data_IF_172104578774
#
_entry.id   IF_172104578774
#
_cell.length_a   1.000
_cell.length_b   1.000
_cell.length_c   1.000
_cell.angle_alpha   90.00
_cell.angle_beta   90.00
_cell.angle_gamma   90.00
#
_symmetry.space_group_name_H-M   'P 1'
#
loop_
_entity.id
_entity.type
_entity.pdbx_description
1 polymer ?
#
# COMPACT_ATOMS: atom_id res chain seq x y z
N UNK A 1 17.10 28.37 -54.14
CA UNK A 1 17.86 28.26 -53.29
C UNK A 1 17.86 28.45 -52.00
N UNK A 2 17.27 29.50 -51.48
CA UNK A 2 17.25 30.21 -50.32
C UNK A 2 16.12 29.46 -49.05
N UNK A 3 15.33 29.02 -50.09
CA UNK A 3 14.34 28.43 -49.36
C UNK A 3 14.45 26.39 -48.66
N UNK A 4 15.16 26.22 -49.55
CA UNK A 4 15.52 24.91 -49.56
C UNK A 4 17.02 24.86 -47.82
N UNK A 5 17.81 26.08 -48.10
CA UNK A 5 18.73 26.12 -47.19
C UNK A 5 17.79 26.18 -45.90
N UNK A 6 16.64 27.25 -45.86
CA UNK A 6 16.19 26.91 -44.91
C UNK A 6 15.11 25.85 -44.09
N UNK A 7 14.55 25.33 -44.95
CA UNK A 7 14.27 23.64 -44.84
C UNK A 7 15.15 22.61 -44.21
N UNK A 8 16.33 22.68 -45.01
CA UNK A 8 17.30 22.26 -44.52
C UNK A 8 18.04 22.43 -42.93
N UNK A 9 18.24 23.95 -42.62
CA UNK A 9 18.39 24.30 -41.20
C UNK A 9 17.33 23.69 -40.59
N UNK A 10 16.24 23.92 -40.19
CA UNK A 10 14.96 23.20 -39.40
C UNK A 10 14.72 22.14 -39.39
N UNK A 11 15.39 21.45 -40.40
CA UNK A 11 15.53 19.78 -40.22
C UNK A 11 16.68 19.67 -39.31
N UNK A 12 17.70 19.81 -39.49
CA UNK A 12 18.64 20.48 -38.53
C UNK A 12 18.57 20.45 -37.23
N UNK A 13 18.24 21.83 -37.24
CA UNK A 13 18.06 22.36 -35.23
C UNK A 13 16.40 21.28 -34.73
N UNK A 14 15.29 20.20 -35.44
CA UNK A 14 14.73 19.69 -35.46
C UNK A 14 15.83 18.49 -34.49
N UNK A 15 16.05 17.94 -35.96
CA UNK A 15 17.19 16.75 -35.36
C UNK A 15 18.10 16.72 -33.75
N UNK A 16 18.89 17.92 -34.10
CA UNK A 16 19.82 18.59 -32.91
C UNK A 16 18.38 18.49 -31.59
N UNK A 17 17.90 19.29 -31.56
CA UNK A 17 16.63 19.36 -30.02
C UNK A 17 16.61 17.93 -30.08
N UNK A 18 15.90 16.63 -30.91
CA UNK A 18 15.47 15.74 -30.49
C UNK A 18 16.83 14.92 -29.70
N UNK A 19 17.78 15.23 -30.17
CA UNK A 19 19.29 13.96 -30.08
C UNK A 19 19.41 14.71 -28.35
N UNK A 20 19.72 16.02 -28.42
CA UNK A 20 19.80 16.57 -27.04
C UNK A 20 18.90 16.32 -26.04
N UNK A 21 17.28 16.40 -26.29
CA UNK A 21 16.68 15.98 -25.55
C UNK A 21 16.86 14.54 -25.35
N UNK A 22 17.09 13.39 -25.93
CA UNK A 22 16.74 12.25 -25.76
C UNK A 22 18.31 11.85 -24.72
N UNK A 23 19.37 12.87 -25.00
CA UNK A 23 20.60 12.66 -24.27
C UNK A 23 19.98 13.27 -22.44
N UNK A 24 19.54 14.15 -22.83
CA UNK A 24 18.83 14.76 -21.50
C UNK A 24 17.91 13.96 -20.86
N UNK A 25 17.42 13.08 -21.41
CA UNK A 25 16.34 12.44 -20.85
C UNK A 25 16.93 10.77 -20.71
N UNK A 26 18.24 10.37 -20.58
CA UNK A 26 18.91 9.44 -20.11
C UNK A 26 19.77 9.96 -18.86
N UNK A 27 19.70 11.14 -18.95
CA UNK A 27 20.95 11.26 -18.14
C UNK A 27 19.85 11.67 -16.52
N UNK A 28 18.72 12.19 -16.73
CA UNK A 28 17.93 12.12 -15.84
C UNK A 28 17.16 10.70 -15.15
N UNK A 29 16.92 9.60 -15.98
CA UNK A 29 16.90 8.49 -15.91
C UNK A 29 17.94 7.62 -14.80
N UNK A 30 18.87 8.12 -15.36
CA UNK A 30 20.19 7.72 -14.68
C UNK A 30 20.52 8.21 -12.98
N UNK A 31 20.03 9.75 -13.18
CA UNK A 31 19.90 10.32 -12.22
C UNK A 31 18.64 9.68 -10.65
N UNK A 32 17.72 9.75 -11.58
CA UNK A 32 16.61 9.13 -11.09
C UNK A 32 16.66 7.62 -10.61
N UNK A 33 17.28 6.89 -10.72
CA UNK A 33 18.09 5.63 -10.66
C UNK A 33 18.41 5.33 -9.05
N UNK A 34 19.61 6.73 -8.95
CA UNK A 34 20.62 6.43 -7.68
C UNK A 34 20.26 7.75 -7.14
N UNK A 35 19.26 8.43 -7.16
CA UNK A 35 18.93 9.01 -6.30
C UNK A 35 18.28 8.67 -4.69
N UNK A 36 19.16 9.61 -3.96
CA UNK A 36 18.92 8.65 -2.37
C UNK A 36 17.64 9.45 -1.99
N UNK A 37 16.75 10.23 -2.45
CA UNK A 37 15.86 10.71 -1.70
C UNK A 37 14.47 10.58 -2.92
N UNK A 38 13.31 9.75 -2.25
CA UNK A 38 12.28 9.76 -3.21
C UNK A 38 11.37 10.89 -4.17
N UNK A 39 11.40 12.09 -3.33
CA UNK A 39 11.30 13.26 -4.35
C UNK A 39 12.22 13.82 -5.28
N UNK A 40 13.69 13.41 -5.22
CA UNK A 40 14.50 13.38 -6.04
C UNK A 40 14.48 12.51 -6.96
N UNK A 41 14.13 11.06 -6.81
CA UNK A 41 14.23 10.12 -8.17
C UNK A 41 12.22 10.47 -9.04
N UNK A 42 11.15 11.04 -7.93
CA UNK A 42 10.37 11.34 -8.40
C UNK A 42 10.29 12.37 -9.31
N UNK A 43 11.43 13.34 -9.04
CA UNK A 43 11.58 14.42 -10.05
C UNK A 43 12.36 13.97 -11.25
N UNK A 44 13.31 13.00 -10.97
CA UNK A 44 14.28 12.96 -12.10
C UNK A 44 13.51 12.37 -12.91
N UNK A 45 12.45 11.18 -12.46
CA UNK A 45 11.60 10.42 -12.92
C UNK A 45 10.81 11.00 -14.30
N UNK A 46 10.42 11.94 -13.81
CA UNK A 46 9.34 13.04 -14.24
C UNK A 46 10.12 13.68 -15.30
N UNK A 47 11.05 14.34 -15.09
CA UNK A 47 11.97 15.33 -16.28
C UNK A 47 12.67 13.96 -17.42
N UNK A 48 12.99 12.89 -17.29
CA UNK A 48 13.20 11.99 -17.73
C UNK A 48 12.03 11.28 -18.75
N UNK A 49 10.71 11.12 -18.29
CA UNK A 49 9.51 10.87 -19.02
C UNK A 49 9.51 12.19 -19.99
N UNK A 50 8.85 13.53 -19.67
CA UNK A 50 9.25 14.44 -20.54
C UNK A 50 9.62 14.78 -21.15
N UNK A 51 11.21 14.42 -21.33
CA UNK A 51 12.05 14.38 -22.01
C UNK A 51 12.10 12.98 -23.07
N UNK A 52 11.53 12.05 -23.18
CA UNK A 52 10.82 11.19 -24.21
C UNK A 52 11.79 9.51 -23.55
N UNK A 53 12.30 9.77 -22.51
CA UNK A 53 12.86 8.58 -22.18
C UNK A 53 11.46 7.20 -21.91
N UNK A 54 12.12 5.97 -22.63
CA UNK A 54 10.86 5.07 -22.43
C UNK A 54 11.63 3.89 -20.80
N UNK A 55 12.83 3.92 -20.90
CA UNK A 55 12.91 3.44 -19.17
C UNK A 55 12.34 4.36 -18.39
N UNK A 56 12.42 5.58 -17.84
CA UNK A 56 11.83 6.61 -16.94
C UNK A 56 10.21 6.13 -17.29
N UNK A 57 9.49 5.86 -18.32
CA UNK A 57 8.41 5.73 -17.99
C UNK A 57 8.04 4.75 -17.26
N UNK A 58 9.08 3.66 -17.22
CA UNK A 58 8.47 2.17 -15.81
C UNK A 58 8.84 2.56 -14.47
N UNK A 59 9.54 3.48 -14.29
CA UNK A 59 10.45 4.21 -12.78
C UNK A 59 9.30 5.17 -12.04
N UNK A 60 8.75 5.96 -13.40
CA UNK A 60 8.04 7.46 -12.91
C UNK A 60 6.74 6.25 -12.19
N UNK A 61 5.85 5.60 -12.65
CA UNK A 61 4.50 4.97 -12.10
C UNK A 61 4.64 4.62 -11.11
N UNK A 62 5.87 3.91 -10.58
CA UNK A 62 6.17 3.63 -9.60
C UNK A 62 6.57 4.47 -7.92
N UNK A 63 7.03 5.07 -8.56
CA UNK A 63 7.61 6.09 -7.51
C UNK A 63 6.49 7.06 -7.49
N UNK A 64 5.55 7.13 -8.05
CA UNK A 64 4.26 8.15 -7.95
C UNK A 64 3.36 6.90 -7.32
N UNK A 65 3.01 6.08 -7.46
CA UNK A 65 2.18 5.04 -7.61
C UNK A 65 0.92 5.43 -6.28
N UNK A 66 1.28 5.84 -5.04
CA UNK A 66 0.32 6.31 -4.42
C UNK A 66 -0.62 7.14 -5.11
N UNK A 67 -0.12 8.09 -6.16
CA UNK A 67 -0.89 9.25 -6.84
C UNK A 67 -1.39 9.22 -8.21
N UNK A 68 -0.91 7.86 -8.54
CA UNK A 68 -1.43 7.14 -9.86
C UNK A 68 -2.75 7.40 -10.21
N UNK A 69 -3.22 7.25 -11.25
CA UNK A 69 -4.66 7.70 -11.62
C UNK A 69 -5.24 6.41 -11.48
N UNK A 70 -6.54 6.17 -10.96
CA UNK A 70 -7.26 5.27 -10.73
C UNK A 70 -7.26 5.05 -9.08
N UNK A 71 -7.07 3.84 -8.49
CA UNK A 71 -7.57 3.56 -7.19
C UNK A 71 -5.88 3.98 -5.98
N UNK A 72 -6.45 4.68 -5.34
CA UNK A 72 -5.80 5.17 -4.02
C UNK A 72 -5.27 4.71 -3.14
N UNK A 73 -3.96 4.03 -2.47
CA UNK A 73 -3.96 3.50 -1.04
C UNK A 73 -5.32 4.63 -0.22
N UNK A 74 -5.85 3.34 0.91
CA UNK A 74 -6.33 4.42 1.96
C UNK A 74 -7.37 5.04 1.32
N UNK A 75 -8.49 5.22 0.38
CA UNK A 75 -9.68 5.77 -0.37
C UNK A 75 -10.44 4.83 -0.81
N UNK A 76 -11.80 5.12 -0.53
CA UNK A 76 -12.78 3.55 -0.88
C UNK A 76 -13.06 4.45 -2.02
N UNK A 77 -12.81 3.25 -3.13
CA UNK A 77 -12.89 3.18 -4.10
C UNK A 77 -14.27 1.92 -4.87
N UNK A 78 -14.53 1.98 -5.76
CA UNK A 78 -15.29 0.95 -6.15
C UNK A 78 -15.33 -0.10 -7.51
N UNK A 79 -15.23 -1.52 -6.80
CA UNK A 79 -14.74 -2.64 -7.07
C UNK A 79 -16.15 -3.29 -7.56
N UNK A 80 -16.60 -3.90 -9.01
CA UNK A 80 -17.70 -4.83 -9.21
C UNK A 80 -18.90 -3.83 -8.52
N UNK A 81 -18.90 -2.81 -7.97
CA UNK A 81 -20.21 -2.00 -6.95
C UNK A 81 -20.00 -1.82 -6.22
N UNK A 82 -18.73 -2.84 -5.45
CA UNK A 82 -18.84 -3.15 -3.72
C UNK A 82 -17.91 -1.82 -3.64
N UNK A 83 -17.79 -1.45 -2.68
CA UNK A 83 -17.09 -0.03 -1.89
C UNK A 83 -15.59 -0.78 -1.24
N UNK A 84 -14.60 -0.99 -1.85
CA UNK A 84 -13.33 -1.54 -1.40
C UNK A 84 -12.15 -0.11 -0.65
N UNK A 85 -11.14 -1.07 -0.08
CA UNK A 85 -9.98 0.16 0.02
C UNK A 85 -8.97 -1.12 0.18
N UNK A 86 -7.60 -0.92 0.01
CA UNK A 86 -6.17 -1.29 0.36
C UNK A 86 -5.54 -0.35 1.38
N UNK A 87 -4.04 -0.72 1.58
CA UNK A 87 -3.56 0.10 2.31
C UNK A 87 -2.67 0.67 1.52
N UNK A 88 -1.76 -0.39 0.59
CA UNK A 88 -0.71 0.26 -0.47
C UNK A 88 -0.73 -1.21 -1.43
N UNK A 89 0.06 -0.62 -2.67
CA UNK A 89 -0.06 -1.03 -3.85
C UNK A 89 1.00 -2.55 -3.65
N UNK A 90 0.97 -3.80 -3.80
CA UNK A 90 1.60 -5.08 -4.38
C UNK A 90 2.22 -4.90 -5.24
N UNK A 91 3.62 -4.75 -5.56
CA UNK A 91 4.10 -4.60 -7.02
C UNK A 91 4.67 -6.26 -7.30
N UNK A 92 4.30 -7.07 -8.36
CA UNK A 92 4.58 -8.61 -9.21
C UNK A 92 6.29 -7.96 -8.87
N UNK A 93 6.85 -9.12 -8.78
CA UNK A 93 8.50 -9.45 -8.69
C UNK A 93 9.31 -8.52 -10.25
N UNK A 94 8.39 -8.65 -11.02
CA UNK A 94 8.94 -7.86 -12.27
C UNK A 94 9.61 -6.90 -12.07
N UNK A 95 8.52 -6.45 -11.17
CA UNK A 95 9.43 -4.81 -10.94
C UNK A 95 10.25 -4.59 -9.86
N UNK A 96 10.55 -5.32 -9.23
CA UNK A 96 12.06 -5.26 -8.17
C UNK A 96 13.00 -4.75 -8.23
N UNK A 97 13.05 -4.51 -9.44
CA UNK A 97 14.40 -3.48 -9.70
C UNK A 97 13.80 -2.07 -9.64
N UNK A 98 12.92 -1.65 -9.53
CA UNK A 98 12.03 -0.43 -9.88
C UNK A 98 12.34 0.41 -8.27
N UNK A 99 11.70 -0.80 -7.43
CA UNK A 99 11.10 -0.59 -5.86
C UNK A 99 12.40 -0.05 -5.17
N UNK A 100 11.64 1.17 -4.08
CA UNK A 100 12.80 1.33 -2.68
C UNK A 100 12.62 0.37 -2.19
N UNK A 101 13.24 0.55 -0.48
CA UNK A 101 13.19 -0.98 0.01
C UNK A 101 11.78 -0.88 0.76
N UNK A 102 11.49 0.79 1.06
CA UNK A 102 9.64 0.74 1.53
C UNK A 102 8.80 -0.05 0.78
N UNK A 103 8.79 0.00 -0.10
CA UNK A 103 7.83 -0.59 -1.29
C UNK A 103 8.12 -2.85 -1.27
N UNK A 104 9.66 -2.42 -1.50
CA UNK A 104 9.65 -3.96 -1.00
C UNK A 104 9.41 -4.49 0.39
N UNK A 105 9.94 -3.61 1.71
CA UNK A 105 8.99 -4.40 2.67
C UNK A 105 8.07 -4.12 2.94
N UNK A 106 7.16 -3.40 2.05
CA UNK A 106 5.26 -3.25 2.40
C UNK A 106 4.95 -4.56 1.16
N UNK A 107 5.87 -4.95 0.13
CA UNK A 107 5.47 -6.20 0.13
C UNK A 107 5.58 -7.77 0.71
N UNK A 108 6.78 -7.64 0.77
CA UNK A 108 6.93 -8.70 2.19
C UNK A 108 6.07 -9.10 2.99
N UNK A 109 5.86 -7.43 3.67
CA UNK A 109 4.94 -7.61 4.26
C UNK A 109 3.44 -8.46 4.59
N UNK A 110 2.61 -8.16 3.19
CA UNK A 110 2.10 -8.71 2.47
C UNK A 110 1.93 -10.24 1.86
N UNK A 111 3.06 -10.54 1.77
CA UNK A 111 3.17 -11.67 1.71
C UNK A 111 3.63 -12.84 3.03
N UNK A 112 4.30 -11.85 3.69
CA UNK A 112 3.89 -12.69 5.20
C UNK A 112 2.68 -13.03 6.04
N UNK A 113 2.21 -11.91 5.73
CA UNK A 113 0.47 -11.80 5.68
C UNK A 113 0.18 -12.82 5.01
N UNK A 114 0.02 -13.17 4.01
CA UNK A 114 -0.93 -14.21 3.23
C UNK A 114 0.30 -15.92 3.98
N UNK A 115 0.50 -15.48 3.82
CA UNK A 115 1.58 -16.99 4.68
C UNK A 115 1.33 -17.01 6.49
N UNK A 116 0.56 -16.37 6.36
CA UNK A 116 -0.10 -16.24 8.02
C UNK A 116 1.83 -16.20 9.47
N UNK A 117 2.67 -15.13 8.43
CA UNK A 117 3.87 -15.03 9.55
C UNK A 117 3.19 -13.46 9.82
N UNK A 118 2.59 -12.85 9.74
CA UNK A 118 2.02 -11.36 9.88
C UNK A 118 0.89 -11.19 10.38
N UNK A 119 0.37 -11.00 11.34
CA UNK A 119 -1.07 -10.91 11.83
C UNK A 119 -2.10 -9.78 10.85
N UNK A 120 -1.47 -9.07 10.39
CA UNK A 120 -2.21 -8.27 9.17
C UNK A 120 -2.79 -7.31 9.85
N UNK A 121 -3.36 -7.23 11.26
CA UNK A 121 -4.26 -6.49 12.03
C UNK A 121 -4.26 -4.94 11.53
N UNK A 122 -3.17 -4.17 11.16
CA UNK A 122 -3.05 -2.90 10.48
C UNK A 122 -3.98 -2.94 9.25
N UNK A 123 -4.32 -3.91 8.42
CA UNK A 123 -5.12 -3.82 7.09
C UNK A 123 -6.52 -3.75 7.94
N UNK A 124 -6.72 -4.35 8.45
CA UNK A 124 -8.08 -4.36 8.91
C UNK A 124 -8.40 -3.30 9.73
N UNK A 125 -7.62 -2.76 10.37
CA UNK A 125 -7.96 -1.15 11.23
C UNK A 125 -8.08 -0.14 9.71
N UNK A 126 -7.10 -0.13 9.43
CA UNK A 126 -7.13 0.73 8.20
C UNK A 126 -8.39 0.94 7.37
N UNK A 127 -8.49 -0.87 6.87
CA UNK A 127 -10.27 -0.76 6.26
C UNK A 127 -11.11 -0.28 6.90
N UNK A 128 -11.37 -0.54 8.16
CA UNK A 128 -12.44 -0.31 9.50
C UNK A 128 -12.65 1.19 9.38
N UNK A 129 -11.89 2.12 9.46
CA UNK A 129 -11.75 3.67 9.88
C UNK A 129 -12.14 4.06 8.25
N UNK A 130 -11.87 3.28 7.35
CA UNK A 130 -12.01 3.92 5.50
C UNK A 130 -13.66 4.19 5.15
N UNK A 131 -14.11 2.56 5.48
CA UNK A 131 -15.62 1.54 5.00
C UNK A 131 -16.32 2.32 6.09
N UNK A 132 -16.34 2.56 7.16
CA UNK A 132 -17.08 2.78 8.64
C UNK A 132 -18.23 1.68 8.53
N UNK A 133 -18.16 0.30 8.52
CA UNK A 133 -19.61 -0.64 8.71
C UNK A 133 -19.84 -0.19 9.95
N UNK A 134 -21.19 -0.22 9.63
CA UNK A 134 -22.39 -0.40 11.10
C UNK A 134 -22.43 -1.23 12.12
N UNK A 135 -22.64 -0.87 13.45
CA UNK A 135 -23.12 -1.92 14.26
C UNK A 135 -23.36 -3.42 13.53
N UNK A 136 -23.53 -4.44 14.36
CA UNK A 136 -24.18 -5.50 13.77
C UNK A 136 -23.72 -6.19 11.93
N UNK A 137 -22.83 -5.14 11.46
CA UNK A 137 -21.99 -6.01 10.02
C UNK A 137 -21.05 -7.46 10.29
N UNK A 138 -21.61 -7.99 9.67
CA UNK A 138 -20.42 -9.24 9.92
C UNK A 138 -19.13 -9.16 8.83
N UNK A 139 -17.79 -9.14 9.35
CA UNK A 139 -16.88 -9.68 8.93
C UNK A 139 -16.19 -10.43 9.23
N UNK A 140 -16.19 -11.00 7.38
CA UNK A 140 -16.16 -12.38 6.85
C UNK A 140 -14.41 -12.11 6.13
N UNK A 141 -14.09 -13.50 6.67
CA UNK A 141 -12.49 -13.36 5.90
C UNK A 141 -12.54 -14.33 3.96
N UNK A 142 -12.02 -13.98 3.69
CA UNK A 142 -11.92 -14.82 2.18
C UNK A 142 -11.05 -16.06 2.34
N UNK A 143 -12.20 -16.94 1.65
CA UNK A 143 -11.60 -18.37 2.36
C UNK A 143 -10.50 -18.80 1.18
N UNK A 144 -9.69 -19.61 1.87
CA UNK A 144 -8.15 -19.79 1.56
C UNK A 144 -8.20 -21.32 0.68
N UNK A 145 -7.63 -22.09 0.76
CA UNK A 145 -7.39 -23.20 -0.37
C UNK A 145 -7.46 -24.21 0.43
N UNK A 146 -6.91 -24.05 1.82
CA UNK A 146 -7.12 -25.44 2.90
C UNK A 146 -7.91 -24.02 4.33
N UNK A 147 -8.71 -25.13 5.13
CA UNK A 147 -8.43 -24.80 6.17
C UNK A 147 -7.30 -23.95 7.42
N UNK A 148 -6.04 -24.48 7.36
CA UNK A 148 -5.00 -24.47 8.25
C UNK A 148 -4.90 -22.91 7.83
N UNK A 149 -4.66 -22.87 6.33
CA UNK A 149 -4.43 -21.72 5.62
C UNK A 149 -5.38 -20.03 6.30
N UNK A 150 -6.27 -20.63 6.27
CA UNK A 150 -7.25 -19.46 6.69
C UNK A 150 -7.26 -19.17 7.82
N UNK A 151 -7.33 -20.26 9.14
CA UNK A 151 -6.74 -20.05 10.49
C UNK A 151 -5.66 -19.37 10.22
N UNK A 152 -4.66 -20.01 9.90
CA UNK A 152 -3.05 -19.25 10.35
C UNK A 152 -3.11 -17.84 9.84
N UNK A 153 -3.87 -17.35 8.72
CA UNK A 153 -3.90 -16.16 8.35
C UNK A 153 -4.20 -15.26 9.13
N UNK A 154 -6.22 -15.68 9.17
CA UNK A 154 -7.32 -14.64 9.84
C UNK A 154 -7.24 -15.33 11.38
N UNK A 155 -6.73 -16.21 11.72
CA UNK A 155 -7.03 -16.12 13.35
C UNK A 155 -6.77 -14.59 14.25
N UNK A 156 -5.35 -14.54 14.77
CA UNK A 156 -4.93 -13.13 15.46
C UNK A 156 -5.41 -11.82 15.06
N UNK A 157 -6.53 -11.71 13.40
CA UNK A 157 -7.19 -10.49 13.30
C UNK A 157 -8.37 -10.44 13.53
N UNK A 158 -8.94 -11.73 13.56
CA UNK A 158 -10.34 -11.88 14.52
C UNK A 158 -10.48 -11.65 15.30
N UNK A 159 -9.23 -12.56 16.32
CA UNK A 159 -9.37 -12.33 17.97
C UNK A 159 -9.10 -10.92 18.27
N UNK A 160 -8.53 -10.05 17.32
CA UNK A 160 -8.32 -8.65 17.70
C UNK A 160 -9.58 -8.09 17.19
N UNK A 161 -10.20 -8.32 16.12
CA UNK A 161 -11.84 -7.63 15.63
C UNK A 161 -12.28 -7.92 17.08
N UNK A 162 -12.75 -9.25 17.21
CA UNK A 162 -13.75 -9.59 18.44
C UNK A 162 -13.17 -8.72 19.63
N UNK A 163 -11.96 -8.27 20.14
CA UNK A 163 -11.42 -7.78 21.32
C UNK A 163 -12.30 -6.46 21.14
N UNK A 164 -11.55 -5.83 19.96
CA UNK A 164 -11.26 -4.03 19.80
C UNK A 164 -12.75 -3.67 18.73
N UNK A 165 -13.57 -4.29 18.57
CA UNK A 165 -14.50 -4.30 17.80
C UNK A 165 -15.92 -4.92 18.40
N UNK A 166 -16.10 -4.99 19.32
CA UNK A 166 -17.69 -5.67 20.18
C UNK A 166 -18.96 -5.17 18.96
N UNK A 167 -18.67 -4.13 18.58
CA UNK A 167 -20.15 -3.72 17.93
C UNK A 167 -20.41 -4.66 16.47
N UNK A 168 -19.09 -4.95 15.82
CA UNK A 168 -18.87 -5.84 14.78
C UNK A 168 -18.99 -7.45 15.04
N UNK A 169 -19.89 -8.09 14.34
CA UNK A 169 -19.45 -9.77 14.30
C UNK A 169 -18.50 -10.17 13.70
N UNK A 170 -17.56 -11.12 14.70
CA UNK A 170 -16.69 -11.45 13.85
C UNK A 170 -16.90 -13.00 12.92
N UNK A 171 -17.26 -12.92 11.24
CA UNK A 171 -17.62 -14.33 11.05
C UNK A 171 -16.57 -15.05 10.60
N UNK A 172 -15.49 -15.17 11.30
CA UNK A 172 -14.52 -16.17 11.27
C UNK A 172 -14.53 -17.53 10.85
N UNK A 173 -15.57 -18.03 12.25
CA UNK A 173 -16.18 -19.51 12.09
C UNK A 173 -17.32 -19.87 11.13
N UNK A 174 -17.43 -18.78 10.56
CA UNK A 174 -18.86 -18.94 9.56
C UNK A 174 -18.60 -19.98 7.93
N UNK A 175 -17.78 -19.64 8.11
CA UNK A 175 -16.73 -20.69 7.35
C UNK A 175 -16.27 -22.07 7.74
N UNK A 176 -17.10 -23.09 7.06
CA UNK A 176 -16.62 -24.11 7.22
C UNK A 176 -16.22 -25.00 5.68
N UNK A 177 -15.29 -25.96 5.89
CA UNK A 177 -14.46 -26.39 5.06
C UNK A 177 -14.73 -27.59 4.89
N UNK A 178 -15.25 -28.34 3.61
CA UNK A 178 -15.26 -29.75 2.98
C UNK A 178 -14.38 -30.44 2.64
N UNK A 179 -13.05 -29.60 2.25
CA UNK A 179 -11.58 -30.56 2.27
C UNK A 179 -10.70 -29.59 1.42
N UNK A 180 -9.71 -29.98 1.76
CA UNK A 180 -8.25 -29.05 0.80
C UNK A 180 -9.00 -28.97 -0.55
N UNK A 181 -8.39 -28.21 -1.42
CA UNK A 181 -8.43 -27.81 -2.66
C UNK A 181 -6.63 -27.03 -3.33
N UNK A 182 -6.82 -27.71 -4.06
CA UNK A 182 -5.10 -26.92 -4.99
C UNK A 182 -5.12 -25.44 -5.03
N UNK A 183 -4.04 -24.72 -4.39
CA UNK A 183 -4.19 -23.21 -4.93
C UNK A 183 -4.46 -22.49 -6.34
N UNK A 184 -5.09 -22.08 -6.40
CA UNK A 184 -5.38 -21.28 -7.92
C UNK A 184 -4.08 -20.67 -8.37
N UNK A 185 -2.83 -20.18 -7.56
CA UNK A 185 -1.75 -19.97 -8.23
C UNK A 185 -0.70 -21.23 -9.39
N UNK A 186 -1.40 -22.19 -8.49
CA UNK A 186 -0.54 -23.18 -9.41
C UNK A 186 -1.23 -24.08 -11.02
N UNK A 187 -2.66 -23.36 -10.88
CA UNK A 187 -3.34 -24.00 -11.98
C UNK A 187 -3.03 -23.15 -13.27
N UNK A 188 -2.24 -24.48 -14.55
CA UNK A 188 -2.06 -22.95 -15.64
C UNK A 188 -3.04 -22.06 -16.67
N UNK A 189 -4.57 -22.84 -16.25
CA UNK A 189 -5.69 -21.87 -16.86
C UNK A 189 -6.39 -21.47 -15.60
N UNK A 190 -6.11 -19.85 -15.24
CA UNK A 190 -6.49 -19.47 -14.38
C UNK A 190 -7.69 -18.29 -15.25
N UNK A 191 -8.77 -18.36 -16.28
CA UNK A 191 -9.39 -17.19 -17.14
C UNK A 191 -10.67 -18.69 -16.69
N UNK A 192 -10.51 -20.01 -17.31
CA UNK A 192 -11.39 -20.50 -17.25
C UNK A 192 -11.79 -21.82 -16.45
N UNK A 193 -10.91 -22.03 -15.04
CA UNK A 193 -10.94 -22.88 -13.86
C UNK A 193 -12.26 -22.55 -13.31
N UNK A 194 -12.69 -23.70 -13.46
CA UNK A 194 -14.05 -23.64 -12.54
C UNK A 194 -13.10 -24.17 -11.44
N UNK A 195 -13.58 -23.11 -10.19
CA UNK A 195 -12.70 -23.34 -8.62
C UNK A 195 -14.06 -23.80 -7.87
N UNK A 196 -13.25 -25.62 -7.80
CA UNK A 196 -14.57 -25.97 -6.94
C UNK A 196 -14.55 -25.38 -5.56
N UNK A 197 -15.45 -25.50 -5.25
CA UNK A 197 -15.95 -24.94 -4.16
C UNK A 197 -15.28 -25.87 -3.03
N UNK A 198 -14.60 -25.46 -2.11
CA UNK A 198 -13.96 -26.49 -0.89
C UNK A 198 -14.85 -26.04 0.30
N UNK A 199 -15.85 -25.16 0.47
CA UNK A 199 -15.94 -24.25 2.04
C UNK A 199 -18.13 -24.30 1.76
N UNK A 200 -18.42 -23.91 3.14
CA UNK A 200 -20.04 -23.57 3.07
C UNK A 200 -19.85 -22.50 3.95
N UNK A 201 -21.30 -21.83 4.14
CA UNK A 201 -21.50 -21.10 5.04
C UNK A 201 -22.60 -21.96 6.58
N UNK A 202 -22.08 -21.65 7.45
CA UNK A 202 -22.52 -22.40 8.36
C UNK A 202 -23.24 -21.43 9.33
N UNK A 203 -23.74 -20.53 9.17
CA UNK A 203 -24.59 -19.63 10.14
C UNK A 203 -25.25 -18.72 8.62
N UNK A 204 -26.87 -18.66 9.06
CA UNK A 204 -27.49 -18.19 8.04
C UNK A 204 -27.02 -16.92 8.28
N UNK A 205 -27.00 -16.13 6.79
CA UNK A 205 -26.63 -14.78 6.35
C UNK A 205 -27.81 -13.84 6.15
N UNK A 206 -28.95 -14.21 6.01
CA UNK A 206 -29.92 -13.91 5.84
C UNK A 206 -30.66 -12.45 6.16
N UNK A 207 -30.51 -11.64 5.82
CA UNK A 207 -30.70 -10.29 6.23
C UNK A 207 -29.07 -9.05 6.83
N UNK A 208 -28.38 -10.06 6.93
CA UNK A 208 -26.95 -9.55 7.07
C UNK A 208 -26.38 -9.02 6.19
N UNK A 209 -25.60 -7.59 6.88
CA UNK A 209 -24.29 -6.90 5.68
C UNK A 209 -23.37 -7.36 6.28
N UNK A 210 -21.99 -7.69 4.95
CA UNK A 210 -21.08 -8.64 5.28
C UNK A 210 -20.15 -7.42 4.82
N UNK A 211 -19.14 -7.26 5.27
CA UNK A 211 -17.70 -6.54 5.27
C UNK A 211 -16.45 -7.97 5.01
N UNK A 212 -16.54 -7.74 4.00
CA UNK A 212 -14.86 -9.04 3.41
C UNK A 212 -13.72 -8.50 3.56
N UNK A 213 -12.52 -9.16 3.87
CA UNK A 213 -11.75 -9.53 4.14
C UNK A 213 -10.46 -10.02 3.40
N UNK A 214 -9.75 -9.67 3.12
CA UNK A 214 -9.25 -10.44 1.99
C UNK A 214 -7.13 -9.79 1.59
N UNK A 215 -6.01 -10.88 1.43
CA UNK A 215 -4.71 -10.47 1.15
C UNK A 215 -4.97 -9.18 0.34
N UNK A 216 -5.17 -9.55 -1.25
CA UNK A 216 -4.72 -8.95 -2.05
C UNK A 216 -5.63 -8.98 -3.44
N UNK A 217 -5.92 -7.95 -3.72
CA UNK A 217 -6.92 -7.51 -4.79
C UNK A 217 -6.22 -7.51 -6.08
N UNK A 218 -6.69 -7.95 -7.06
CA UNK A 218 -5.72 -8.15 -8.18
C UNK A 218 -6.41 -7.83 -9.25
N UNK A 219 -7.62 -9.16 -9.82
CA UNK A 219 -9.43 -8.82 -10.92
C UNK A 219 -10.55 -8.10 -10.29
N UNK A 220 -10.62 -9.00 -8.95
CA UNK A 220 -11.44 -8.49 -8.16
C UNK A 220 -12.66 -9.73 -8.50
N UNK A 221 -12.21 -11.09 -9.06
CA UNK A 221 -12.97 -12.19 -9.45
C UNK A 221 -13.56 -12.71 -8.31
N UNK A 222 -12.45 -13.37 -7.28
CA UNK A 222 -12.82 -13.63 -6.27
C UNK A 222 -13.57 -12.85 -4.96
N UNK A 223 -13.39 -11.79 -5.26
CA UNK A 223 -14.13 -10.98 -4.77
C UNK A 223 -16.04 -11.05 -4.99
N UNK A 224 -16.07 -11.24 -6.36
CA UNK A 224 -17.37 -11.16 -6.97
C UNK A 224 -17.82 -12.70 -6.43
N UNK A 225 -17.19 -13.38 -7.22
CA UNK A 225 -17.65 -15.08 -6.73
C UNK A 225 -17.85 -15.13 -5.30
N UNK A 226 -17.13 -14.87 -4.48
CA UNK A 226 -17.47 -15.07 -2.55
C UNK A 226 -18.94 -13.64 -2.19
N UNK A 227 -19.10 -13.08 -3.21
CA UNK A 227 -20.00 -11.89 -3.14
C UNK A 227 -21.41 -12.62 -3.63
N UNK A 228 -21.25 -13.52 -4.90
CA UNK A 228 -22.39 -14.43 -4.96
C UNK A 228 -23.00 -15.34 -4.09
N UNK A 229 -21.95 -16.14 -3.70
CA UNK A 229 -22.73 -16.93 -2.60
C UNK A 229 -22.92 -16.26 -1.20
N UNK A 230 -22.61 -15.52 -0.64
CA UNK A 230 -23.14 -14.58 0.50
C UNK A 230 -24.43 -14.21 0.45
N UNK A 231 -24.62 -13.19 -1.14
CA UNK A 231 -26.25 -13.02 -1.79
C UNK A 231 -27.18 -14.17 -2.08
N UNK A 232 -26.89 -15.21 -2.42
CA UNK A 232 -27.69 -16.81 -2.44
C UNK A 232 -27.93 -17.38 -0.97
N UNK A 233 -26.93 -16.85 0.02
CA UNK A 233 -26.96 -17.15 0.97
C UNK A 233 -28.18 -15.99 1.84
N UNK A 234 -28.84 -14.93 1.31
CA UNK A 234 -29.15 -14.01 1.60
C UNK A 234 -28.86 -12.39 1.90
N UNK A 235 -27.73 -12.63 2.31
CA UNK A 235 -26.77 -11.56 3.30
C UNK A 235 -26.33 -10.48 1.74
N UNK A 236 -25.78 -9.08 2.55
CA UNK A 236 -25.34 -8.45 1.58
C UNK A 236 -23.63 -8.04 1.51
N UNK A 237 -23.42 -8.24 0.82
CA UNK A 237 -21.58 -7.70 1.32
C UNK A 237 -21.91 -6.16 0.61
N UNK A 238 -21.15 -5.16 1.85
CA UNK A 238 -21.41 -3.45 1.70
C UNK A 238 -20.35 -3.25 1.80
N UNK A 239 -18.98 -3.90 2.13
CA UNK A 239 -17.51 -3.50 1.97
C UNK A 239 -16.72 -4.79 1.56
N UNK A 240 -14.99 -4.27 1.18
CA UNK A 240 -14.28 -4.82 1.24
C UNK A 240 -12.58 -4.53 1.50
N UNK A 241 -12.22 -5.01 2.37
CA UNK A 241 -10.48 -4.58 2.77
C UNK A 241 -9.76 -5.36 2.55
N UNK A 242 -8.69 -4.99 1.70
CA UNK A 242 -7.43 -5.65 1.29
C UNK A 242 -6.38 -5.18 1.53
N UNK A 243 -5.40 -6.38 2.19
CA UNK A 243 -3.91 -5.65 2.55
C UNK A 243 -2.83 -4.88 1.78
N UNK A 244 -3.62 -5.26 -0.24
CA UNK A 244 -3.42 -4.48 -0.70
C UNK A 244 -3.59 -4.52 -2.61
N UNK A 245 -3.62 -4.01 -3.00
CA UNK A 245 -3.78 -4.15 -4.33
C UNK A 245 -2.76 -4.46 -5.37
N UNK A 246 -2.86 -5.29 -6.58
CA UNK A 246 -2.00 -5.53 -7.28
C UNK A 246 -1.58 -4.22 -8.22
N UNK A 247 -0.33 -3.51 -8.03
CA UNK A 247 0.35 -2.72 -9.21
C UNK A 247 0.00 -3.02 -10.82
N UNK A 248 -0.62 -2.49 -11.38
CA UNK A 248 -0.89 -2.55 -13.03
C UNK A 248 0.03 -1.03 -13.58
N UNK A 249 1.00 -1.45 -14.33
CA UNK A 249 1.44 -0.26 -15.10
C UNK A 249 0.53 0.62 -16.25
N UNK A 250 0.60 1.68 -15.59
CA UNK A 250 -0.29 2.43 -16.81
C UNK A 250 0.38 2.68 -17.98
N UNK A 251 -0.25 3.37 -19.03
CA UNK A 251 -0.04 3.05 -20.55
C UNK A 251 1.42 4.32 -20.72
N UNK A 252 1.95 4.29 -21.69
CA UNK A 252 2.71 6.04 -21.66
C UNK A 252 1.89 7.12 -22.06
N UNK A 253 0.40 6.88 -22.92
CA UNK A 253 0.05 8.59 -23.00
C UNK A 253 -0.21 8.63 -21.50
N UNK A 254 -0.79 7.83 -20.02
CA UNK A 254 -1.21 8.08 -18.88
C UNK A 254 0.27 9.22 -17.92
N UNK A 255 1.09 8.11 -18.44
CA UNK A 255 2.53 8.41 -17.64
C UNK A 255 2.78 9.80 -18.03
N UNK A 256 3.01 10.30 -19.29
CA UNK A 256 2.94 11.20 -19.60
C UNK A 256 1.97 12.35 -19.20
N UNK A 257 0.78 12.27 -19.39
CA UNK A 257 -0.01 13.49 -18.35
C UNK A 257 0.16 13.44 -17.13
N UNK A 258 0.59 12.62 -16.34
CA UNK A 258 1.15 12.70 -14.72
C UNK A 258 2.34 13.58 -15.00
N UNK A 259 3.20 12.97 -15.56
CA UNK A 259 4.44 14.12 -15.52
C UNK A 259 4.08 15.45 -15.99
N UNK A 260 3.53 15.56 -16.70
CA UNK A 260 3.05 16.85 -17.30
C UNK A 260 2.53 17.65 -16.30
N UNK A 261 1.17 17.02 -15.37
CA UNK A 261 0.22 17.84 -14.46
C UNK A 261 1.27 17.87 -12.66
N UNK A 262 2.01 16.90 -13.02
CA UNK A 262 2.81 16.51 -11.39
C UNK A 262 3.61 18.38 -11.41
N UNK A 263 3.47 19.26 -10.79
CA UNK A 263 4.38 20.45 -10.41
C UNK A 263 5.08 20.28 -8.84
N UNK A 264 6.13 20.98 -8.22
CA UNK A 264 6.68 21.10 -7.48
C UNK A 264 5.77 21.90 -6.62
N UNK A 265 4.67 22.05 -6.50
CA UNK A 265 3.71 22.71 -5.64
C UNK A 265 2.81 21.00 -5.56
N UNK A 266 2.57 19.93 -6.29
CA UNK A 266 1.75 18.90 -6.28
C UNK A 266 2.62 18.08 -5.32
N UNK A 267 4.33 18.04 -5.35
CA UNK A 267 4.87 17.67 -5.04
C UNK A 267 5.53 18.03 -3.18
N UNK A 268 5.49 19.00 -3.15
CA UNK A 268 5.33 19.90 -1.82
C UNK A 268 4.23 19.77 -0.78
N UNK A 269 2.91 19.52 -1.92
CA UNK A 269 1.18 19.59 -1.03
C UNK A 269 1.15 18.14 -0.57
N UNK A 270 1.93 17.35 -1.17
CA UNK A 270 1.85 15.92 -0.29
C UNK A 270 3.20 15.16 0.01
N UNK A 271 4.05 16.16 0.17
CA UNK A 271 5.02 15.33 1.06
C UNK A 271 5.20 16.56 2.64
N UNK A 272 4.68 17.58 2.46
CA UNK A 272 4.61 19.19 3.48
C UNK A 272 3.78 18.63 4.52
N UNK A 273 2.44 17.90 3.69
CA UNK A 273 1.71 17.45 4.70
C UNK A 273 1.56 16.15 4.85
N UNK A 274 2.07 15.93 6.46
CA UNK A 274 2.20 14.55 7.17
C UNK A 274 1.34 14.14 7.67
N UNK A 275 0.17 14.50 7.32
CA UNK A 275 -1.14 14.31 7.69
C UNK A 275 -2.23 13.40 6.78
N UNK A 276 -1.82 13.90 5.43
CA UNK A 276 -2.58 13.32 4.57
C UNK A 276 -2.25 12.39 3.58
N UNK A 277 -0.89 12.16 3.33
CA UNK A 277 -0.59 10.55 2.46
C UNK A 277 0.60 9.37 3.05
N UNK A 278 1.76 9.52 3.27
CA UNK A 278 2.97 8.68 3.62
C UNK A 278 3.28 8.27 5.17
N UNK A 279 2.86 9.82 5.80
CA UNK A 279 2.99 9.34 7.50
C UNK A 279 1.16 9.59 8.44
N UNK A 280 0.24 9.27 7.38
CA UNK A 280 -0.95 8.40 8.42
C UNK A 280 -0.53 7.32 9.02
N UNK A 281 0.57 6.55 8.11
CA UNK A 281 1.17 5.50 9.25
C UNK A 281 1.42 5.08 10.43
N UNK A 282 2.60 6.23 10.88
CA UNK A 282 2.43 6.04 12.12
C UNK A 282 1.17 6.79 13.23
N UNK A 283 0.52 7.55 12.77
CA UNK A 283 -0.56 7.88 13.14
C UNK A 283 -1.67 6.40 13.19
N UNK A 284 -1.87 6.04 11.97
CA UNK A 284 -3.03 4.86 11.76
C UNK A 284 -2.07 3.81 13.04
N UNK A 285 -0.81 3.40 13.30
CA UNK A 285 -0.14 2.02 14.27
C UNK A 285 -0.92 2.88 15.76
N UNK A 286 -0.44 3.98 16.04
CA UNK A 286 -0.97 4.52 17.48
C UNK A 286 -2.47 4.16 17.49
N UNK A 287 -3.55 4.16 16.16
CA UNK A 287 -4.71 3.85 16.49
C UNK A 287 -4.87 2.36 16.66
N UNK A 288 -4.09 1.33 16.25
CA UNK A 288 -3.87 -0.06 16.10
C UNK A 288 -4.02 -0.96 17.32
N UNK A 289 -3.49 0.21 17.76
CA UNK A 289 -2.99 -0.56 19.82
C UNK A 289 -2.27 -2.02 19.68
N UNK A 290 -1.17 -2.14 18.27
CA UNK A 290 -0.23 -2.75 18.54
C UNK A 290 0.46 -2.94 19.10
N UNK A 291 0.66 -2.28 20.36
CA UNK A 291 2.13 -2.59 20.87
C UNK A 291 2.00 -2.25 22.54
N UNK A 292 0.93 -3.39 22.81
CA UNK A 292 1.17 -3.83 24.13
C UNK A 292 2.43 -4.94 24.43
N UNK A 293 3.46 -4.88 22.83
CA UNK A 293 4.61 -6.23 23.05
C UNK A 293 6.00 -5.54 22.87
N UNK A 294 6.66 -6.31 23.24
CA UNK A 294 8.22 -5.55 23.25
C UNK A 294 8.53 -5.04 22.01
N UNK A 295 10.08 -4.17 21.96
CA UNK A 295 10.25 -3.40 20.49
C UNK A 295 10.41 -3.97 19.83
N UNK A 296 10.96 -5.50 19.30
CA UNK A 296 11.23 -6.80 18.40
C UNK A 296 10.49 -6.58 17.54
N UNK A 297 9.04 -6.62 18.24
CA UNK A 297 7.90 -6.98 17.32
C UNK A 297 7.11 -5.70 16.39
N UNK A 298 7.99 -4.86 16.90
CA UNK A 298 7.76 -3.69 15.98
C UNK A 298 8.22 -3.27 15.17
N UNK A 299 6.90 -3.10 13.71
CA UNK A 299 7.45 -2.79 12.36
C UNK A 299 8.29 -1.98 12.27
N UNK A 300 9.17 -2.44 11.22
CA UNK A 300 10.21 -1.40 10.71
C UNK A 300 10.77 0.12 10.73
N UNK A 301 9.10 0.78 10.91
CA UNK A 301 9.28 2.13 10.47
C UNK A 301 8.96 2.64 11.64
N UNK A 302 9.16 3.64 12.06
CA UNK A 302 9.11 4.02 13.38
C UNK A 302 7.56 4.90 13.34
N UNK A 303 7.06 5.35 14.11
CA UNK A 303 5.33 5.44 14.39
C UNK A 303 5.77 7.54 13.96
N UNK A 304 7.15 8.03 14.38
CA UNK A 304 7.10 9.41 14.29
C UNK A 304 9.13 9.39 13.88
N UNK A 305 8.90 10.23 13.01
CA UNK A 305 10.58 10.89 12.96
C UNK A 305 10.52 12.04 13.25
N UNK A 306 11.67 13.14 14.28
CA UNK A 306 11.52 14.21 14.50
C UNK A 306 13.26 14.93 13.92
N UNK A 307 13.17 15.92 13.14
CA UNK A 307 14.24 16.13 13.08
C UNK A 307 14.87 17.63 14.45
N UNK A 308 15.92 16.98 15.21
CA UNK A 308 15.90 17.97 17.07
C UNK A 308 17.73 18.15 16.26
N UNK A 309 18.23 19.35 15.85
CA UNK A 309 19.60 19.74 15.54
C UNK A 309 20.33 19.23 14.53
N UNK A 310 21.36 18.58 14.20
CA UNK A 310 21.74 17.55 13.54
C UNK A 310 21.45 15.94 13.59
N UNK A 311 20.06 15.87 14.15
CA UNK A 311 19.74 14.55 14.67
C UNK A 311 18.21 14.44 13.89
N UNK A 312 18.32 13.05 13.40
CA UNK A 312 16.72 12.74 13.37
C UNK A 312 16.54 11.15 14.43
N UNK A 313 15.37 11.78 15.18
CA UNK A 313 15.07 10.93 16.14
C UNK A 313 13.74 10.08 15.76
N UNK A 314 13.72 8.55 15.43
CA UNK A 314 12.93 7.74 15.60
C UNK A 314 12.37 7.29 16.84
N UNK A 315 10.86 7.48 16.51
CA UNK A 315 10.13 7.21 18.17
C UNK A 315 8.96 6.27 17.41
N UNK A 316 9.04 5.21 18.25
CA UNK A 316 8.10 3.85 18.21
C UNK A 316 6.82 3.62 19.61
N UNK A 317 6.18 4.11 19.27
CA UNK A 317 4.74 3.94 20.25
C UNK A 317 3.74 2.95 20.84
N UNK A 318 4.04 2.70 21.75
CA UNK A 318 3.45 1.19 22.78
C UNK A 318 1.71 1.99 23.26
N UNK A 319 1.47 0.69 23.63
CA UNK A 319 -0.19 0.96 24.15
C UNK A 319 0.19 0.27 25.95
N UNK A 320 0.35 1.16 27.26
CA UNK A 320 0.87 0.81 28.19
C UNK A 320 -0.50 1.31 29.21
N UNK A 321 -1.10 0.15 30.18
CA UNK A 321 -2.76 0.85 30.45
C UNK A 321 -3.40 1.75 29.83
N UNK A 322 -3.53 1.40 28.37
CA UNK A 322 -4.58 2.54 28.61
C UNK A 322 -3.94 3.82 27.51
N UNK A 323 -2.57 3.90 27.97
CA UNK A 323 -2.13 5.07 27.51
C UNK A 323 -1.26 4.63 26.76
N UNK A 324 -0.79 5.77 25.37
CA UNK A 324 0.50 5.58 24.24
C UNK A 324 1.65 6.20 25.10
N UNK A 325 2.56 5.21 24.97
CA UNK A 325 4.08 5.73 25.39
C UNK A 325 4.91 5.43 24.55
N UNK A 326 6.35 6.13 24.55
CA UNK A 326 7.29 5.69 23.62
C UNK A 326 8.14 4.12 24.01
N UNK A 327 8.21 3.56 23.28
CA UNK A 327 8.74 2.14 23.97
C UNK A 327 9.56 1.55 22.99
N UNK A 328 10.42 2.58 22.07
CA UNK A 328 11.60 2.23 21.10
C UNK A 328 11.87 3.59 20.68
N UNK A 329 13.18 4.32 21.10
CA UNK A 329 14.31 5.49 20.75
C UNK A 329 15.08 4.94 19.63
N UNK A 330 15.62 5.78 18.63
CA UNK A 330 16.35 5.47 18.03
C UNK A 330 17.03 6.68 17.36
N UNK A 331 18.38 7.35 17.46
CA UNK A 331 18.58 8.03 17.62
C UNK A 331 19.39 8.31 15.99
N UNK A 332 19.47 8.85 15.52
CA UNK A 332 20.28 9.04 13.89
C UNK A 332 21.05 10.21 13.63
N UNK A 333 22.16 10.50 13.65
CA UNK A 333 22.83 11.86 13.02
C UNK A 333 22.84 11.97 11.62
N UNK A 334 22.43 13.41 11.18
CA UNK A 334 22.21 13.86 9.97
C UNK A 334 23.38 13.57 8.99
N UNK A 335 23.93 14.04 9.72
CA UNK A 335 25.81 14.38 9.30
C UNK A 335 26.67 13.00 10.01
N UNK A 336 26.72 11.79 9.53
CA UNK A 336 27.63 10.94 10.14
C UNK A 336 29.25 11.63 10.59
N UNK A 337 29.74 12.49 10.10
CA UNK A 337 30.51 13.27 10.11
C UNK A 337 30.72 14.20 11.37
N UNK A 338 29.92 14.41 12.01
CA UNK A 338 29.64 15.62 12.76
C UNK A 338 29.68 14.56 14.72
N UNK A 339 30.73 15.10 14.97
CA UNK A 339 31.25 14.90 16.69
C UNK A 339 29.82 15.85 17.73
N UNK A 340 28.81 16.29 17.21
CA UNK A 340 28.36 17.30 18.20
C UNK A 340 27.12 16.15 18.85
N UNK A 341 27.42 15.86 20.05
CA UNK A 341 26.72 15.17 20.89
C UNK A 341 25.20 16.25 21.02
N UNK A 342 24.07 14.97 20.50
CA UNK A 342 22.77 15.45 20.66
C UNK A 342 22.73 15.64 22.27
N UNK A 343 21.73 16.88 22.94
CA UNK A 343 21.21 17.01 23.91
C UNK A 343 20.14 15.65 24.49
N UNK A 344 20.62 14.88 25.23
CA UNK A 344 19.77 13.62 25.62
C UNK A 344 18.24 14.12 26.47
N UNK A 345 18.13 15.49 26.60
CA UNK A 345 17.16 16.08 27.19
C UNK A 345 15.92 16.30 25.91
N UNK A 346 14.96 15.46 26.67
CA UNK A 346 14.19 15.07 25.39
C UNK A 346 12.64 15.24 26.14
N UNK A 347 12.26 15.71 27.45
CA UNK A 347 11.38 15.95 27.93
C UNK A 347 10.49 16.57 28.08
N UNK A 348 10.69 17.47 26.62
CA UNK A 348 9.51 18.19 25.69
C UNK A 348 8.94 17.38 25.08
N UNK A 349 9.41 16.30 24.69
CA UNK A 349 8.53 15.25 23.88
C UNK A 349 7.74 13.98 24.48
N UNK A 350 7.40 13.76 25.71
CA UNK A 350 6.60 13.53 26.61
C UNK A 350 5.26 13.95 26.25
N UNK A 351 4.49 13.49 25.19
CA UNK A 351 3.43 14.15 24.55
C UNK A 351 2.33 14.03 25.90
N UNK A 352 1.98 14.81 26.76
CA UNK A 352 0.22 15.09 26.74
C UNK A 352 -0.53 15.24 26.27
N UNK A 353 -1.08 13.69 25.53
CA UNK A 353 -1.64 13.37 24.52
C UNK A 353 -2.82 12.73 25.80
#
# INVERSE_FOLDING_TARGET
MERFIIILLLILIVALTRYWREKLGDAYCIAAKYAPALELRREFSRKAVLAGNKEARKIFPITIARFAAGHQPLKVFKRKKIPCVFTDYYFPSRYNSYLSEAQKQFCQSVLDFKDGKHNGIRFLVAGIEKLKPKPGTVVMFMPCSTQRKYWKRFKTMADYLHDEYPELVCGISYVRYTGDRESLHLQKDRENAAVEKNYFFKEDLTGKEVLVVDDILTTGKSLQDFRQEVEADGGKVVGAIFAAETFKMPNAFWCYLEAVGWSEDDAGKYEHKPKDAALDYPYQRRKWGIYDEEPEDIDWMPDRAIIHGNSMINLWYGRRKGKYVVVKKEVLPLDPESDEPCSDDLSEFDLKI
#
